data_IF_903441329857
#
_entry.id   IF_903441329857
#
_cell.length_a   1.000
_cell.length_b   1.000
_cell.length_c   1.000
_cell.angle_alpha   90.00
_cell.angle_beta   90.00
_cell.angle_gamma   90.00
#
_symmetry.space_group_name_H-M   'P 1'
#
loop_
_entity.id
_entity.type
_entity.pdbx_description
1 polymer ?
#
# COMPACT_ATOMS: atom_id res chain seq x y z
N UNK A 1 58.80 5.74 10.98
CA UNK A 1 57.75 6.18 11.59
C UNK A 1 56.65 6.08 11.04
N UNK A 2 55.81 5.06 11.22
CA UNK A 2 54.10 4.74 10.82
C UNK A 2 53.36 4.65 12.00
N UNK A 3 52.16 5.31 12.36
CA UNK A 3 51.22 4.93 13.04
C UNK A 3 51.06 5.86 13.95
N UNK A 4 49.97 6.73 13.92
CA UNK A 4 48.43 7.07 14.74
C UNK A 4 47.12 7.29 14.00
N UNK A 5 46.57 6.08 13.19
CA UNK A 5 45.24 5.65 12.52
C UNK A 5 44.37 5.89 13.90
N UNK A 6 43.45 6.89 13.51
CA UNK A 6 42.92 7.10 14.04
C UNK A 6 41.33 5.95 14.06
N UNK A 7 41.39 5.56 15.15
CA UNK A 7 40.16 4.72 14.69
C UNK A 7 38.86 5.65 14.88
N UNK A 8 38.31 6.08 14.21
CA UNK A 8 36.82 7.09 14.60
C UNK A 8 36.02 5.94 14.72
N UNK A 9 35.91 5.63 15.72
CA UNK A 9 34.37 5.10 16.13
C UNK A 9 33.42 5.59 16.11
N UNK A 10 32.67 4.62 14.96
CA UNK A 10 31.58 5.73 14.28
C UNK A 10 30.74 4.48 14.96
N UNK A 11 30.11 5.59 15.91
CA UNK A 11 28.88 5.70 16.70
C UNK A 11 27.39 5.01 16.01
N UNK A 12 27.16 3.96 15.44
CA UNK A 12 25.98 3.02 14.75
C UNK A 12 25.47 2.44 15.95
N UNK A 13 24.01 3.18 16.05
CA UNK A 13 23.35 2.55 17.29
C UNK A 13 22.84 1.13 16.61
N UNK A 14 22.69 0.26 17.52
CA UNK A 14 22.16 -0.92 16.67
C UNK A 14 20.70 -0.92 16.00
N UNK A 15 20.36 -1.47 15.07
CA UNK A 15 19.38 -1.85 14.06
C UNK A 15 18.59 -2.00 14.93
N UNK A 16 16.94 -1.99 15.53
CA UNK A 16 16.17 -2.48 15.67
C UNK A 16 15.45 -3.19 15.02
N UNK A 17 15.48 -5.09 15.42
CA UNK A 17 14.69 -5.28 14.68
C UNK A 17 13.14 -5.00 14.60
N UNK A 18 12.30 -5.27 15.63
CA UNK A 18 11.16 -5.08 15.46
C UNK A 18 10.64 -3.70 14.57
N UNK A 19 11.43 -2.53 14.90
CA UNK A 19 11.44 -1.31 13.94
C UNK A 19 11.33 -1.54 12.32
N UNK A 20 12.65 -2.57 12.46
CA UNK A 20 12.60 -3.19 10.81
C UNK A 20 11.32 -3.80 10.25
N UNK A 21 10.90 -4.40 10.75
CA UNK A 21 9.70 -5.62 10.93
C UNK A 21 8.34 -4.49 10.62
N UNK A 22 7.97 -3.66 11.81
CA UNK A 22 7.28 -2.73 11.48
C UNK A 22 7.36 -1.77 10.31
N UNK A 23 8.69 -1.41 9.97
CA UNK A 23 8.51 -0.48 8.57
C UNK A 23 7.89 -1.79 7.46
N UNK A 24 8.14 -2.92 7.73
CA UNK A 24 7.82 -3.93 6.27
C UNK A 24 6.76 -3.93 6.80
N UNK A 25 5.87 -3.86 7.87
CA UNK A 25 4.55 -4.18 8.38
C UNK A 25 3.66 -2.82 7.42
N UNK A 26 4.57 -1.45 7.27
CA UNK A 26 3.40 -0.65 6.86
C UNK A 26 3.73 -0.27 5.88
N UNK A 27 4.76 -0.74 4.89
CA UNK A 27 5.00 -1.21 3.84
C UNK A 27 5.98 -1.76 3.79
N UNK A 28 5.88 -3.10 2.30
CA UNK A 28 6.61 -4.31 1.77
C UNK A 28 7.94 -3.48 1.27
N UNK A 29 9.17 -3.63 1.47
CA UNK A 29 10.07 -3.36 1.08
C UNK A 29 11.42 -2.30 2.11
N UNK A 30 10.11 -1.11 3.08
CA UNK A 30 10.68 -0.28 4.21
C UNK A 30 11.56 -0.78 5.12
N UNK A 31 11.68 -2.13 5.50
CA UNK A 31 12.05 -2.71 6.57
C UNK A 31 13.70 -3.16 5.74
N UNK A 32 13.76 -3.61 4.72
CA UNK A 32 14.72 -4.06 3.86
C UNK A 32 16.04 -2.84 3.60
N UNK A 33 14.88 -1.25 3.21
CA UNK A 33 15.62 -0.52 3.12
C UNK A 33 16.29 0.07 4.52
N UNK A 34 15.52 0.01 5.36
CA UNK A 34 16.44 0.43 7.06
C UNK A 34 17.32 -0.68 7.54
N UNK A 35 17.30 -1.86 6.97
CA UNK A 35 18.48 -2.77 7.44
C UNK A 35 19.26 -2.38 6.33
N UNK A 36 19.67 -1.54 5.04
CA UNK A 36 20.59 -1.27 4.18
C UNK A 36 20.52 -2.07 3.06
N UNK A 37 19.62 -2.92 2.84
CA UNK A 37 19.34 -3.46 1.62
C UNK A 37 18.36 -2.89 0.46
N UNK A 38 18.82 -2.07 0.39
CA UNK A 38 17.83 -1.04 -0.65
C UNK A 38 17.60 -1.61 -2.27
N UNK A 39 18.02 -2.22 -2.85
CA UNK A 39 18.42 -2.65 -3.83
C UNK A 39 17.18 -4.43 -3.70
N UNK A 40 16.86 -4.89 -2.53
CA UNK A 40 15.52 -5.81 -2.13
C UNK A 40 14.95 -4.94 -1.88
N UNK A 41 14.65 -3.93 -0.82
CA UNK A 41 13.40 -3.29 -0.41
C UNK A 41 12.64 -2.81 -1.89
N UNK A 42 13.15 -2.13 -2.78
CA UNK A 42 12.83 -1.62 -3.67
C UNK A 42 12.07 -2.66 -4.72
N UNK A 43 12.93 -4.49 -4.78
CA UNK A 43 12.17 -4.93 -5.37
C UNK A 43 10.93 -5.46 -4.53
N UNK A 44 10.53 -5.89 -3.25
CA UNK A 44 9.79 -6.17 -2.81
C UNK A 44 8.64 -4.74 -2.59
N UNK A 45 8.80 -3.50 -3.00
CA UNK A 45 8.13 -2.48 -2.90
C UNK A 45 7.31 -2.57 -4.55
N UNK A 46 8.49 -2.90 -5.23
CA UNK A 46 7.62 -2.82 -6.76
C UNK A 46 6.76 -4.00 -7.12
N UNK A 47 7.26 -5.29 -6.59
CA UNK A 47 6.49 -6.36 -6.65
C UNK A 47 4.58 -6.27 -5.91
N UNK A 48 5.12 -5.58 -4.48
CA UNK A 48 3.85 -5.32 -3.64
C UNK A 48 2.83 -4.28 -4.84
N UNK A 49 3.34 -3.27 -5.14
CA UNK A 49 3.14 -2.49 -6.58
C UNK A 49 1.85 -3.39 -7.41
N UNK A 50 3.09 -4.08 -8.20
CA UNK A 50 2.52 -4.82 -9.62
C UNK A 50 1.32 -5.23 -8.74
N UNK A 51 1.58 -6.15 -7.80
CA UNK A 51 0.43 -7.60 -7.34
C UNK A 51 -1.24 -6.41 -7.12
N UNK A 52 -0.46 -5.64 -6.30
CA UNK A 52 -1.75 -4.37 -6.21
C UNK A 52 -2.62 -3.82 -7.44
N UNK A 53 -1.35 -3.30 -8.49
CA UNK A 53 -2.11 -2.67 -9.38
C UNK A 53 -2.86 -3.79 -10.51
N UNK A 54 -2.30 -5.52 -10.42
CA UNK A 54 -2.67 -6.33 -11.24
C UNK A 54 -3.85 -6.82 -10.63
N UNK A 55 -4.37 -6.35 -9.34
CA UNK A 55 -5.56 -7.26 -8.47
C UNK A 55 -6.63 -6.44 -9.12
N UNK A 56 -6.61 -4.84 -9.23
CA UNK A 56 -7.45 -3.70 -9.38
C UNK A 56 -8.16 -3.94 -10.95
N UNK A 57 -7.13 -4.25 -11.67
CA UNK A 57 -7.20 -4.55 -12.99
C UNK A 57 -8.30 -5.76 -13.53
N UNK A 58 -7.79 -6.91 -12.45
CA UNK A 58 -8.30 -8.05 -12.37
C UNK A 58 -9.97 -8.15 -12.11
N UNK A 59 -10.24 -7.28 -10.86
CA UNK A 59 -11.31 -6.72 -10.42
C UNK A 59 -12.31 -5.72 -11.01
N UNK A 60 -11.70 -5.20 -12.32
CA UNK A 60 -12.88 -4.18 -13.26
C UNK A 60 -12.85 -4.62 -14.77
N UNK A 61 -11.99 -5.78 -14.73
CA UNK A 61 -12.13 -6.54 -16.04
C UNK A 61 -13.76 -7.41 -16.26
N UNK A 62 -14.31 -8.10 -14.57
CA UNK A 62 -15.37 -8.66 -14.89
C UNK A 62 -15.32 -9.62 -13.51
N UNK A 63 -16.59 -9.93 -13.29
CA UNK A 63 -16.58 -11.41 -11.76
C UNK A 63 -16.18 -12.74 -12.35
N UNK A 64 -15.55 -12.72 -13.43
CA UNK A 64 -14.91 -14.03 -13.89
C UNK A 64 -13.64 -14.32 -13.45
N UNK A 65 -13.12 -13.23 -12.73
CA UNK A 65 -11.61 -13.07 -12.97
C UNK A 65 -11.46 -13.02 -11.27
N UNK A 66 -12.90 -12.64 -10.44
CA UNK A 66 -12.32 -13.14 -9.23
C UNK A 66 -11.53 -13.65 -7.91
N UNK A 67 -11.41 -14.78 -8.61
CA UNK A 67 -10.56 -15.72 -8.38
C UNK A 67 -9.01 -15.68 -8.27
N UNK A 68 -8.62 -14.85 -9.34
CA UNK A 68 -7.70 -14.57 -9.69
C UNK A 68 -7.06 -13.20 -8.91
N UNK A 69 -7.83 -12.39 -8.71
CA UNK A 69 -8.08 -11.11 -8.06
C UNK A 69 -7.37 -11.87 -5.78
N UNK A 70 -8.86 -12.55 -5.64
CA UNK A 70 -8.24 -13.60 -4.50
C UNK A 70 -6.53 -13.67 -4.43
N UNK A 71 -6.64 -14.42 -5.30
CA UNK A 71 -5.18 -15.29 -5.30
C UNK A 71 -4.06 -13.91 -5.70
N UNK A 72 -3.98 -12.89 -6.13
CA UNK A 72 -3.12 -11.70 -6.22
C UNK A 72 -2.99 -11.21 -4.90
N UNK A 73 -3.96 -11.14 -4.50
CA UNK A 73 -4.60 -10.45 -2.82
C UNK A 73 -3.36 -11.70 -1.79
N UNK A 74 -3.83 -13.00 -2.06
CA UNK A 74 -3.12 -13.60 -1.10
C UNK A 74 -1.75 -13.57 -1.68
N UNK A 75 -0.96 -14.02 -2.36
CA UNK A 75 0.09 -13.50 -3.30
C UNK A 75 0.93 -12.20 -2.40
N UNK A 76 0.40 -10.77 -2.44
CA UNK A 76 0.37 -9.52 -1.93
C UNK A 76 0.30 -10.16 -0.27
N UNK A 77 -0.34 -10.51 0.44
CA UNK A 77 0.04 -11.33 1.68
C UNK A 77 1.05 -11.50 1.94
N UNK A 78 1.25 -13.06 0.91
CA UNK A 78 2.45 -13.50 1.57
C UNK A 78 3.92 -13.05 1.32
N UNK A 79 4.49 -11.93 0.32
CA UNK A 79 5.01 -11.20 -0.29
C UNK A 79 5.42 -10.45 1.00
N UNK A 80 4.27 -9.77 1.77
CA UNK A 80 4.32 -8.78 2.59
C UNK A 80 4.70 -9.61 4.38
N UNK A 81 4.42 -10.44 4.14
CA UNK A 81 4.71 -12.18 5.72
C UNK A 81 6.29 -12.28 5.50
N UNK A 82 6.42 -12.44 3.98
CA UNK A 82 8.24 -13.09 3.87
C UNK A 82 9.14 -11.43 3.91
N UNK A 83 8.77 -10.54 3.46
CA UNK A 83 9.21 -9.02 3.78
C UNK A 83 9.30 -9.09 5.07
N UNK A 84 8.10 -8.77 6.08
CA UNK A 84 8.49 -8.66 7.75
C UNK A 84 9.66 -9.46 8.31
N UNK A 85 9.42 -11.12 7.44
CA UNK A 85 10.35 -12.13 8.32
C UNK A 85 11.78 -11.79 8.10
N UNK A 86 11.90 -11.48 6.18
CA UNK A 86 13.33 -11.43 6.20
C UNK A 86 14.17 -9.92 6.34
N UNK A 87 12.88 -9.12 6.66
CA UNK A 87 13.87 -8.01 7.32
C UNK A 87 13.82 -8.18 8.97
N UNK A 88 13.05 -8.77 9.55
CA UNK A 88 13.12 -8.92 10.66
C UNK A 88 14.40 -9.52 11.40
N UNK A 89 14.63 -10.68 10.69
CA UNK A 89 15.71 -11.76 10.29
C UNK A 89 16.90 -11.59 9.79
N UNK A 90 17.03 -10.47 8.89
CA UNK A 90 18.38 -9.95 8.08
C UNK A 90 18.80 -8.77 9.43
N UNK A 91 17.87 -7.90 10.02
CA UNK A 91 18.26 -6.92 11.68
C UNK A 91 18.86 -7.92 12.59
N UNK A 92 17.90 -8.80 12.92
CA UNK A 92 18.62 -9.81 13.95
C UNK A 92 20.04 -10.31 13.78
N UNK A 93 20.06 -10.50 12.06
CA UNK A 93 21.56 -11.39 11.79
C UNK A 93 22.53 -10.69 11.76
N UNK A 94 22.64 -8.92 11.31
CA UNK A 94 23.47 -8.06 11.01
C UNK A 94 23.13 -7.33 12.29
N UNK A 95 23.78 -7.04 13.61
CA UNK A 95 24.17 -6.56 14.61
C UNK A 95 25.01 -5.59 14.27
N UNK A 96 25.96 -5.76 12.76
CA UNK A 96 27.47 -5.01 13.07
C UNK A 96 26.31 -4.03 11.89
N UNK A 97 27.06 -2.21 12.80
CA UNK A 97 28.01 -1.52 12.50
C UNK A 97 27.58 -0.92 10.75
N UNK A 98 27.24 -1.08 9.49
CA UNK A 98 26.77 -0.28 8.62
C UNK A 98 26.53 0.91 8.73
N UNK A 99 27.73 2.10 8.47
CA UNK A 99 27.44 2.92 8.03
C UNK A 99 26.44 3.52 7.33
N UNK A 100 25.58 4.61 7.96
CA UNK A 100 24.30 5.11 7.01
C UNK A 100 24.30 4.98 5.76
N UNK A 101 24.40 4.10 5.23
CA UNK A 101 23.95 4.70 3.66
C UNK A 101 23.33 5.99 3.55
N UNK A 102 23.84 6.75 2.35
CA UNK A 102 23.63 7.90 2.09
C UNK A 102 21.48 8.09 1.95
N UNK A 103 21.59 6.80 1.33
CA UNK A 103 19.50 6.63 0.30
C UNK A 103 19.00 6.84 2.38
N UNK A 104 19.37 6.38 3.25
CA UNK A 104 18.59 5.79 4.55
C UNK A 104 18.29 6.90 5.50
N UNK A 105 17.83 7.94 4.68
CA UNK A 105 16.90 9.55 5.12
C UNK A 105 15.45 9.17 5.59
N UNK A 106 15.37 9.88 6.45
CA UNK A 106 14.05 10.26 6.67
C UNK A 106 12.67 10.40 5.72
N UNK A 107 13.01 11.19 4.84
CA UNK A 107 12.63 11.39 3.73
C UNK A 107 12.72 9.69 2.26
N UNK A 108 13.24 9.14 2.20
CA UNK A 108 13.06 7.96 1.71
C UNK A 108 11.82 7.61 2.40
N UNK A 109 11.60 7.22 3.55
CA UNK A 109 10.38 6.53 3.93
C UNK A 109 9.40 7.73 3.57
N UNK A 110 9.22 8.46 3.83
CA UNK A 110 7.91 9.58 3.91
C UNK A 110 7.68 9.52 2.28
N UNK A 111 8.86 9.48 1.06
CA UNK A 111 8.38 9.45 -0.22
C UNK A 111 8.03 8.36 -0.29
N UNK A 112 8.35 6.96 0.27
CA UNK A 112 7.99 5.71 -0.34
C UNK A 112 6.46 6.00 0.85
N UNK A 113 6.15 6.38 1.57
CA UNK A 113 4.92 6.50 2.06
C UNK A 113 3.83 6.99 1.23
N UNK A 114 4.08 8.18 0.79
CA UNK A 114 3.26 9.14 -0.34
C UNK A 114 3.03 8.31 -1.34
N UNK A 115 4.20 7.72 -2.06
CA UNK A 115 4.15 7.25 -3.09
C UNK A 115 3.28 6.01 -3.09
N UNK A 116 3.08 5.53 -2.03
CA UNK A 116 2.11 4.20 -1.92
C UNK A 116 0.47 4.70 -1.69
N UNK A 117 0.79 6.06 -0.91
CA UNK A 117 -0.60 6.60 -0.94
C UNK A 117 -1.59 7.29 -1.80
N UNK A 118 -0.21 7.77 -2.74
CA UNK A 118 -0.94 8.06 -4.03
C UNK A 118 -1.65 6.90 -4.89
N UNK A 119 -0.87 5.69 -4.54
CA UNK A 119 -1.17 4.85 -5.83
C UNK A 119 -2.77 3.97 -4.78
N UNK A 120 -2.61 3.84 -3.68
CA UNK A 120 -3.45 3.31 -3.43
C UNK A 120 -5.19 4.09 -3.07
N UNK A 121 -4.62 5.25 -2.96
CA UNK A 121 -6.24 6.13 -2.75
C UNK A 121 -7.35 6.75 -4.13
N UNK A 122 -6.37 6.34 -5.36
CA UNK A 122 -7.31 6.39 -6.31
C UNK A 122 -7.89 4.96 -6.59
N UNK A 123 -7.15 4.18 -6.63
CA UNK A 123 -7.25 2.32 -6.62
C UNK A 123 -8.79 2.32 -5.60
N UNK A 124 -9.20 2.90 -4.28
CA UNK A 124 -9.70 2.59 -3.17
C UNK A 124 -11.36 3.43 -3.94
N UNK A 125 -10.27 4.60 -4.32
CA UNK A 125 -11.97 5.89 -5.11
C UNK A 125 -12.95 5.10 -6.36
N UNK A 126 -12.11 4.47 -6.99
CA UNK A 126 -12.41 3.75 -8.29
C UNK A 126 -13.65 2.65 -8.11
N UNK A 127 -13.75 2.13 -6.94
CA UNK A 127 -14.77 1.15 -6.56
C UNK A 127 -15.99 1.33 -5.82
N UNK A 128 -15.27 2.34 -4.72
CA UNK A 128 -16.32 3.01 -3.82
C UNK A 128 -16.39 4.52 -4.06
N UNK A 129 -17.61 4.83 -3.86
CA UNK A 129 -17.44 6.51 -3.70
C UNK A 129 -18.91 6.89 -3.33
N UNK A 130 -18.84 8.01 -1.89
CA UNK A 130 -19.53 8.34 -0.85
C UNK A 130 -20.45 9.74 -1.67
N UNK A 131 -21.69 9.39 -2.18
CA UNK A 131 -22.87 10.46 -2.35
C UNK A 131 -23.92 10.77 -1.16
N UNK A 132 -23.78 12.48 -1.35
CA UNK A 132 -24.78 12.75 -0.27
C UNK A 132 -26.41 13.08 -0.74
N UNK A 133 -27.61 12.59 -0.30
CA UNK A 133 -28.59 12.51 -1.17
C UNK A 133 -29.13 14.22 -0.33
N UNK A 134 -29.40 15.01 -1.54
CA UNK A 134 -29.99 16.28 -0.72
C UNK A 134 -31.34 16.34 -1.63
N UNK A 135 -31.88 15.36 -1.90
CA UNK A 135 -33.20 15.04 -2.56
C UNK A 135 -34.18 14.29 -1.55
N UNK A 136 -35.73 14.65 -1.43
CA UNK A 136 -36.50 13.44 -0.53
C UNK A 136 -37.29 12.36 -1.71
N UNK A 137 -36.47 12.62 -2.95
CA UNK A 137 -37.44 11.89 -4.37
C UNK A 137 -37.42 10.25 -3.57
N UNK A 138 -36.52 9.72 -2.89
CA UNK A 138 -36.76 8.60 -2.43
C UNK A 138 -36.33 8.57 -1.03
N UNK A 139 -37.74 9.48 -0.09
CA UNK A 139 -37.67 9.46 1.15
C UNK A 139 -37.96 7.68 1.60
N UNK A 140 -38.75 7.26 1.20
CA UNK A 140 -39.37 6.00 1.54
C UNK A 140 -38.62 4.60 2.09
N UNK A 141 -37.21 5.15 1.36
CA UNK A 141 -35.81 4.43 1.39
C UNK A 141 -34.65 4.68 1.61
N UNK A 142 -34.53 6.24 1.51
CA UNK A 142 -33.33 7.16 1.75
C UNK A 142 -33.52 8.53 1.95
N UNK A 143 -32.82 8.45 3.62
CA UNK A 143 -33.31 9.82 3.80
C UNK A 143 -32.83 11.36 3.37
N UNK A 144 -33.26 12.23 3.60
CA UNK A 144 -32.77 13.75 2.96
C UNK A 144 -31.52 14.16 4.48
N UNK A 145 -29.93 13.74 3.85
CA UNK A 145 -28.89 14.24 4.56
C UNK A 145 -28.39 12.65 4.79
N UNK A 146 -28.58 11.53 4.22
CA UNK A 146 -27.91 10.52 4.41
C UNK A 146 -26.55 10.48 3.41
N UNK A 147 -25.29 9.85 3.82
CA UNK A 147 -24.28 9.32 3.28
C UNK A 147 -24.53 8.02 2.45
N UNK A 148 -24.55 7.65 1.15
CA UNK A 148 -24.54 6.32 0.83
C UNK A 148 -23.45 5.81 0.57
N UNK A 149 -22.74 4.93 0.26
CA UNK A 149 -21.52 4.46 -0.69
C UNK A 149 -22.01 3.59 -1.92
N UNK A 150 -21.51 4.06 -3.30
CA UNK A 150 -21.60 3.94 -4.61
C UNK A 150 -21.18 2.81 -4.76
N UNK A 151 -21.00 1.17 -5.76
CA UNK A 151 -20.63 0.50 -5.97
C UNK A 151 -20.48 1.46 -7.32
N UNK A 152 -19.72 1.72 -8.15
CA UNK A 152 -19.01 1.58 -9.36
C UNK A 152 -19.03 0.95 -9.97
N UNK A 153 -18.94 -0.75 -9.78
CA UNK A 153 -18.26 -1.79 -11.13
C UNK A 153 -19.17 -1.35 -11.85
N UNK A 154 -19.23 -1.57 -13.26
CA UNK A 154 -19.64 -1.53 -14.74
C UNK A 154 -20.42 -2.91 -14.68
N UNK A 155 -21.37 -3.34 -13.85
CA UNK A 155 -22.47 -4.71 -14.20
C UNK A 155 -23.83 -4.04 -14.77
N UNK A 156 -24.27 -4.75 -15.08
CA UNK A 156 -26.06 -4.48 -15.66
C UNK A 156 -26.66 -4.28 -14.91
N UNK A 157 -27.52 -3.59 -14.29
CA UNK A 157 -28.34 -3.30 -13.38
C UNK A 157 -29.44 -4.40 -12.89
N UNK A 158 -29.35 -4.66 -12.61
CA UNK A 158 -30.71 -5.77 -12.08
C UNK A 158 -32.04 -5.20 -11.45
N UNK A 159 -32.85 -5.53 -11.48
CA UNK A 159 -34.28 -4.74 -11.34
C UNK A 159 -34.93 -4.60 -9.71
N UNK A 160 -34.61 -4.04 -9.46
CA UNK A 160 -34.60 -3.55 -7.72
C UNK A 160 -33.83 -2.77 -7.03
N UNK A 161 -32.27 -2.54 -8.35
CA UNK A 161 -31.02 -1.90 -7.67
C UNK A 161 -31.37 -0.18 -7.80
N UNK A 162 -30.90 0.31 -6.95
CA UNK A 162 -30.91 1.92 -6.77
C UNK A 162 -29.77 1.74 -7.90
N UNK A 163 -29.77 2.49 -8.65
CA UNK A 163 -28.30 3.24 -9.86
C UNK A 163 -28.49 4.62 -9.70
N UNK A 164 -27.34 4.86 -9.70
CA UNK A 164 -26.96 6.23 -10.38
C UNK A 164 -26.79 6.46 -11.92
N UNK A 165 -27.16 7.96 -12.46
CA UNK A 165 -27.63 7.71 -13.98
C UNK A 165 -27.20 9.49 -13.88
N UNK A 166 -25.96 10.35 -14.54
CA UNK A 166 -26.64 11.45 -15.12
C UNK A 166 -27.25 11.77 -15.92
N UNK A 167 -28.34 12.84 -15.79
CA UNK A 167 -29.14 13.15 -16.46
C UNK A 167 -28.77 14.20 -17.35
N UNK A 168 -29.44 13.50 -18.47
CA UNK A 168 -29.00 14.43 -20.17
C UNK A 168 -29.90 15.80 -20.16
N UNK A 169 -30.74 16.24 -19.55
CA UNK A 169 -31.60 17.43 -19.17
C UNK A 169 -30.27 18.39 -18.24
N UNK A 170 -30.04 18.80 -19.14
CA UNK A 170 -29.56 20.16 -18.33
C UNK A 170 -29.99 20.89 -17.12
N UNK A 171 -29.37 21.58 -16.25
CA UNK A 171 -29.84 22.11 -15.49
C UNK A 171 -30.98 23.43 -14.71
#
# INVERSE_FOLDING_TARGET
MKTASEHQTRTGSPRQWWLAGLLSYLQPGLGQVYNGQGAKGLRFFGAGLISLAAMVLCLEIGSGLIYVGLFLLFAYLLITLVAIVDAALSARRQPDLFPRKPYNHWYTYVIGVLVASLVITPLWKQFMQPFFIPSGAMEDTLYVGDYVLADMTPDKPVAGEVILYESLEEP
#
